data_IF_445453280781
#
_entry.id   IF_445453280781
#
_cell.length_a   1.000
_cell.length_b   1.000
_cell.length_c   1.000
_cell.angle_alpha   90.00
_cell.angle_beta   90.00
_cell.angle_gamma   90.00
#
_symmetry.space_group_name_H-M   'P 1'
#
loop_
_entity.id
_entity.type
_entity.pdbx_description
1 polymer ?
#
# COMPACT_ATOMS: atom_id res chain seq x y z
N UNK A 1 -1.75 11.72 14.71
CA UNK A 1 -2.27 10.38 13.92
C UNK A 1 -3.40 10.44 13.43
N UNK A 2 -3.74 10.29 11.86
CA UNK A 2 -4.89 10.23 11.34
C UNK A 2 -5.86 9.02 12.04
N UNK A 3 -6.72 9.33 12.79
CA UNK A 3 -7.85 7.89 13.35
C UNK A 3 -8.21 7.20 12.16
N UNK A 4 -8.87 7.61 11.08
CA UNK A 4 -9.05 7.37 9.78
C UNK A 4 -8.65 6.10 9.16
N UNK A 5 -7.12 6.14 9.12
CA UNK A 5 -6.39 5.02 8.76
C UNK A 5 -6.32 4.17 9.32
N UNK A 6 -6.01 3.99 10.76
CA UNK A 6 -6.57 2.72 11.51
C UNK A 6 -7.50 2.50 11.62
N UNK A 7 -8.74 2.95 11.52
CA UNK A 7 -9.89 2.28 11.44
C UNK A 7 -10.01 1.62 10.02
N UNK A 8 -9.79 2.05 9.39
CA UNK A 8 -9.65 1.49 7.62
C UNK A 8 -8.59 0.07 7.69
N UNK A 9 -7.43 -0.03 8.40
CA UNK A 9 -6.77 -0.95 8.69
C UNK A 9 -7.66 -1.91 9.43
N UNK A 10 -8.44 -1.32 10.45
CA UNK A 10 -9.11 -3.03 10.73
C UNK A 10 -10.24 -3.30 10.32
N UNK A 11 -10.97 -2.76 9.43
CA UNK A 11 -12.36 -2.98 8.66
C UNK A 11 -11.64 -3.82 7.68
N UNK A 12 -10.59 -3.46 6.90
CA UNK A 12 -9.85 -4.28 6.04
C UNK A 12 -9.82 -5.93 6.67
N UNK A 13 -9.30 -5.55 7.68
CA UNK A 13 -8.78 -7.37 7.93
C UNK A 13 -10.52 -7.92 8.76
N UNK A 14 -11.20 -7.44 9.00
CA UNK A 14 -12.92 -8.05 9.34
C UNK A 14 -13.57 -8.80 7.69
N UNK A 15 -13.21 -7.53 6.66
CA UNK A 15 -13.50 -8.14 5.78
C UNK A 15 -12.50 -9.13 4.63
N UNK A 16 -11.50 -8.69 4.66
CA UNK A 16 -10.30 -9.37 4.21
C UNK A 16 -10.02 -11.15 4.29
N UNK A 17 -10.25 -10.95 5.89
CA UNK A 17 -9.48 -11.88 6.64
C UNK A 17 -7.82 -11.84 6.65
N UNK A 18 -7.32 -12.17 7.78
CA UNK A 18 -6.00 -12.17 8.76
C UNK A 18 -4.52 -11.67 7.47
N UNK A 19 -4.72 -12.60 6.58
CA UNK A 19 -3.54 -12.73 5.11
C UNK A 19 -4.02 -11.33 4.17
N UNK A 20 -4.75 -10.44 4.48
CA UNK A 20 -4.85 -9.11 3.25
C UNK A 20 -3.59 -8.55 3.46
N UNK A 21 -3.14 -8.70 4.09
CA UNK A 21 -1.67 -7.53 4.04
C UNK A 21 -0.21 -7.94 3.34
N UNK A 22 -0.83 -9.24 3.12
CA UNK A 22 0.17 -9.97 2.33
C UNK A 22 0.08 -10.01 0.92
N UNK A 23 -1.51 -9.47 0.16
CA UNK A 23 -1.90 -9.04 -1.00
C UNK A 23 -2.12 -7.76 -1.30
N UNK A 24 -2.00 -6.69 -0.65
CA UNK A 24 -2.09 -5.11 -0.40
C UNK A 24 -0.60 -4.38 -0.72
N UNK A 25 -0.71 -3.38 -1.50
CA UNK A 25 0.49 -2.40 -1.63
C UNK A 25 -0.20 -1.15 -1.17
N UNK A 26 0.75 -0.41 -0.73
CA UNK A 26 0.26 0.84 -0.36
C UNK A 26 1.14 1.95 -1.43
N UNK A 27 -0.23 3.04 -1.70
CA UNK A 27 0.12 3.88 -3.03
C UNK A 27 0.32 5.65 -1.86
N UNK A 28 0.89 5.85 -2.20
CA UNK A 28 1.43 7.36 -1.29
C UNK A 28 1.81 8.46 -2.53
N UNK A 29 0.38 9.26 -2.59
CA UNK A 29 0.18 10.01 -3.97
C UNK A 29 0.44 11.28 -3.12
N UNK A 30 0.51 12.13 -4.56
CA UNK A 30 1.33 13.42 -4.29
C UNK A 30 2.90 13.55 -4.04
N UNK A 31 3.64 12.63 -4.70
CA UNK A 31 4.88 12.36 -4.53
C UNK A 31 5.69 13.63 -4.88
N UNK A 32 4.82 14.59 -5.83
CA UNK A 32 5.40 16.04 -6.21
C UNK A 32 5.15 16.90 -5.09
N UNK A 33 4.92 16.88 -3.68
CA UNK A 33 4.55 17.70 -2.80
C UNK A 33 6.12 17.55 -2.44
N UNK A 34 6.49 15.63 -2.02
CA UNK A 34 7.48 15.68 -1.29
C UNK A 34 8.94 16.10 -1.83
N UNK A 35 9.08 15.99 -3.48
CA UNK A 35 10.33 16.59 -4.38
C UNK A 35 10.10 18.46 -4.52
N UNK A 36 8.88 18.68 -4.45
CA UNK A 36 9.08 20.07 -4.02
C UNK A 36 9.12 20.70 -3.21
N UNK A 37 9.26 20.41 -1.85
CA UNK A 37 9.94 19.88 -0.56
C UNK A 37 11.31 19.98 -0.23
N UNK A 38 11.97 19.38 -1.16
CA UNK A 38 13.48 19.08 -1.75
C UNK A 38 13.45 17.28 -1.19
N UNK A 39 12.45 17.21 -0.61
CA UNK A 39 12.41 15.73 -0.65
C UNK A 39 12.88 14.30 -1.25
N UNK A 40 13.83 13.52 -1.38
CA UNK A 40 13.51 12.10 -1.81
C UNK A 40 12.40 11.19 -1.11
N UNK A 41 12.33 10.44 -2.25
CA UNK A 41 11.31 9.12 -1.39
C UNK A 41 12.25 8.66 -0.02
N UNK A 42 13.16 8.40 0.10
CA UNK A 42 13.93 7.87 0.89
C UNK A 42 13.83 9.20 2.00
N UNK A 43 13.86 10.28 1.90
CA UNK A 43 14.10 11.49 2.57
C UNK A 43 12.84 11.43 3.46
N UNK A 44 11.62 11.54 2.54
CA UNK A 44 9.98 11.51 3.39
C UNK A 44 9.89 9.89 3.89
N UNK A 45 10.49 9.34 3.72
CA UNK A 45 10.23 7.86 4.44
C UNK A 45 10.98 8.23 5.56
N UNK A 46 12.20 8.41 6.02
CA UNK A 46 13.11 8.63 7.24
C UNK A 46 12.03 9.10 8.20
N UNK A 47 11.45 10.36 7.29
CA UNK A 47 10.70 11.63 8.66
C UNK A 47 9.59 11.03 8.85
N UNK A 48 8.52 10.22 8.30
CA UNK A 48 7.58 9.71 8.23
C UNK A 48 6.86 9.38 9.37
N UNK A 49 5.39 9.30 9.94
CA UNK A 49 4.96 8.91 11.04
C UNK A 49 5.29 7.73 11.60
N UNK A 50 5.97 7.36 12.80
CA UNK A 50 5.73 6.28 13.14
C UNK A 50 4.44 4.84 13.30
N UNK A 51 3.37 5.74 12.79
CA UNK A 51 1.98 4.67 12.03
C UNK A 51 2.35 4.79 10.35
N UNK A 52 2.37 5.40 9.91
CA UNK A 52 2.50 4.92 7.93
C UNK A 52 3.93 3.99 8.80
N UNK A 53 5.31 4.48 8.91
CA UNK A 53 6.27 3.14 8.83
C UNK A 53 6.14 2.03 9.51
N UNK A 54 4.65 1.76 10.89
CA UNK A 54 4.17 0.39 10.87
C UNK A 54 3.17 0.03 9.79
N UNK A 55 2.66 0.45 8.89
CA UNK A 55 1.73 -0.04 7.81
C UNK A 55 2.35 -0.50 7.15
N UNK A 56 3.76 0.18 6.43
CA UNK A 56 4.50 -0.12 5.42
C UNK A 56 5.32 -1.64 5.58
N UNK A 57 5.59 -1.45 6.37
CA UNK A 57 6.28 -2.49 7.64
C UNK A 57 5.26 -3.55 7.65
N UNK A 58 4.25 -3.87 7.80
CA UNK A 58 2.97 -4.86 7.72
C UNK A 58 2.53 -5.57 6.25
N UNK A 59 2.93 -4.23 5.45
CA UNK A 59 2.63 -4.79 4.05
C UNK A 59 3.96 -5.28 3.93
N UNK A 60 4.90 -5.78 4.26
CA UNK A 60 6.34 -6.02 3.70
C UNK A 60 6.92 -5.08 2.38
N UNK A 61 6.65 -3.47 2.66
CA UNK A 61 7.28 -2.67 2.41
C UNK A 61 6.94 -2.44 1.07
N UNK A 62 6.10 -3.08 0.45
CA UNK A 62 4.69 -2.88 -0.75
C UNK A 62 4.48 -1.54 -0.68
N UNK A 63 4.91 -0.61 -1.38
CA UNK A 63 4.49 0.80 -1.73
C UNK A 63 4.68 1.42 -2.53
N UNK A 64 3.99 2.61 -3.63
CA UNK A 64 4.46 3.04 -4.79
C UNK A 64 4.27 4.68 -4.42
N UNK A 65 5.09 5.86 -4.61
CA UNK A 65 5.14 6.54 -4.69
C UNK A 65 4.62 7.37 -6.01
N UNK A 66 3.69 8.22 -6.28
CA UNK A 66 2.84 8.31 -7.40
C UNK A 66 2.77 10.03 -7.26
N UNK A 67 3.08 10.69 -8.53
CA UNK A 67 3.16 11.74 -8.96
C UNK A 67 1.73 12.24 -9.65
N UNK A 68 0.92 13.34 -8.90
CA UNK A 68 -0.51 13.56 -9.25
C UNK A 68 -0.38 14.56 -10.28
N UNK A 69 0.66 15.36 -10.88
CA UNK A 69 0.45 16.96 -11.62
C UNK A 69 0.89 16.35 -12.75
N UNK A 70 1.46 15.06 -13.22
CA UNK A 70 1.82 14.71 -14.38
C UNK A 70 0.49 14.17 -14.75
N UNK A 71 0.07 13.70 -16.12
CA UNK A 71 -0.87 12.74 -16.90
C UNK A 71 0.51 12.07 -16.66
N UNK A 72 -0.31 10.61 -15.85
CA UNK A 72 0.82 9.10 -16.13
C UNK A 72 1.19 8.96 -17.04
N UNK A 73 2.82 9.53 -17.56
CA UNK A 73 3.58 9.59 -18.47
C UNK A 73 3.98 7.86 -18.63
N UNK A 74 4.25 7.15 -20.20
CA UNK A 74 4.40 5.69 -20.14
C UNK A 74 5.33 5.59 -19.49
N UNK A 75 6.35 5.69 -19.02
CA UNK A 75 7.14 5.35 -18.53
C UNK A 75 7.01 4.78 -16.77
N UNK A 76 6.10 6.13 -16.40
CA UNK A 76 5.70 5.99 -14.90
C UNK A 76 4.81 4.77 -14.68
N UNK A 77 3.55 4.88 -15.64
CA UNK A 77 3.12 3.52 -15.89
C UNK A 77 3.56 2.32 -15.70
N UNK A 78 4.42 1.87 -16.78
CA UNK A 78 5.62 1.13 -16.78
C UNK A 78 6.40 0.36 -15.56
N UNK A 79 6.66 1.42 -14.37
CA UNK A 79 7.57 1.41 -13.31
C UNK A 79 6.56 0.80 -12.29
N UNK A 80 5.21 1.42 -12.40
CA UNK A 80 4.42 0.46 -11.31
C UNK A 80 3.35 -0.36 -11.58
N UNK A 81 3.78 -0.91 -13.22
CA UNK A 81 3.46 -2.16 -13.69
C UNK A 81 4.72 -3.20 -13.34
N UNK A 82 5.74 -2.86 -13.32
CA UNK A 82 7.06 -3.79 -13.03
C UNK A 82 6.85 -4.15 -11.43
N UNK A 83 6.09 -2.80 -10.56
CA UNK A 83 6.72 -2.55 -9.08
C UNK A 83 5.25 -3.94 -8.60
N UNK A 84 4.30 -4.00 -9.27
CA UNK A 84 3.32 -4.70 -9.27
C UNK A 84 2.88 -6.03 -9.67
N UNK A 85 4.19 -6.25 -10.32
CA UNK A 85 4.12 -7.78 -10.98
C UNK A 85 4.96 -8.09 -9.80
N UNK A 86 6.18 -7.91 -9.48
CA UNK A 86 7.25 -7.79 -8.50
C UNK A 86 6.35 -8.47 -7.01
N UNK A 87 5.14 -7.13 -6.82
CA UNK A 87 4.46 -7.88 -5.45
C UNK A 87 3.87 -9.19 -5.94
N UNK A 88 3.40 -9.25 -7.01
CA UNK A 88 2.07 -10.75 -7.54
C UNK A 88 2.99 -12.09 -7.51
N UNK A 89 4.53 -11.76 -7.68
CA UNK A 89 5.39 -12.76 -7.86
C UNK A 89 5.63 -13.14 -6.12
N UNK A 90 6.20 -12.10 -5.56
CA UNK A 90 6.08 -12.05 -3.87
C UNK A 90 4.84 -12.69 -3.02
N UNK A 91 3.69 -12.95 -3.75
CA UNK A 91 2.63 -13.47 -3.17
C UNK A 91 2.51 -14.99 -3.67
N UNK A 92 3.51 -15.56 -4.42
CA UNK A 92 3.57 -16.78 -5.57
C UNK A 92 2.27 -17.00 -6.21
N UNK A 93 2.16 -15.62 -6.62
CA UNK A 93 1.15 -15.30 -7.92
C UNK A 93 -0.37 -16.10 -7.42
N UNK A 94 -0.44 -16.12 -6.24
CA UNK A 94 -2.19 -16.19 -5.53
C UNK A 94 -2.81 -15.18 -5.71
N UNK A 95 -4.20 -15.80 -5.32
CA UNK A 95 -5.07 -14.98 -5.10
C UNK A 95 -5.30 -14.91 -3.10
N UNK A 96 -6.15 -13.41 -2.98
CA UNK A 96 -6.16 -13.47 -1.60
C UNK A 96 -7.05 -14.58 -1.51
N UNK A 97 -7.26 -15.52 -0.76
CA UNK A 97 -7.88 -16.52 -0.44
C UNK A 97 -9.49 -16.03 0.06
N UNK A 98 -10.64 -15.77 -0.44
CA UNK A 98 -11.94 -15.42 0.26
C UNK A 98 -12.14 -15.88 1.20
N UNK A 99 -12.44 -14.39 2.47
CA UNK A 99 -12.74 -15.19 3.68
C UNK A 99 -14.35 -15.34 3.66
N UNK A 100 -14.03 -16.69 3.34
CA UNK A 100 -15.73 -16.66 4.02
C UNK A 100 -16.73 -16.31 5.30
N UNK A 101 -17.03 -15.13 5.47
CA UNK A 101 -17.57 -15.41 6.74
C UNK A 101 -18.44 -16.15 6.82
N UNK A 102 -18.54 -17.50 7.26
CA UNK A 102 -18.95 -18.42 7.55
C UNK A 102 -20.41 -18.10 8.62
N UNK A 103 -21.02 -17.43 8.23
CA UNK A 103 -22.61 -17.31 9.32
C UNK A 103 -22.96 -18.80 9.01
N UNK A 104 -21.89 -19.61 10.50
CA UNK A 104 -22.63 -19.79 11.51
C UNK A 104 -23.27 -19.49 12.13
N UNK A 105 -25.05 -19.54 11.82
CA UNK A 105 -26.08 -19.24 12.39
C UNK A 105 -26.40 -20.96 12.76
N UNK A 106 -26.43 -21.15 13.77
CA UNK A 106 -27.41 -22.11 14.70
C UNK A 106 -28.62 -21.63 14.80
#
# INVERSE_FOLDING_TARGET
TKPELKRNLRENKELLGPTWKDFTAVLLTHADKAEEAGFSEEAYLHSASSTLLSLLTSVQNKYIFLDNQKSIIKEERDIVLRKLLNFIRQNNYQALPLFKHSKELN
#
